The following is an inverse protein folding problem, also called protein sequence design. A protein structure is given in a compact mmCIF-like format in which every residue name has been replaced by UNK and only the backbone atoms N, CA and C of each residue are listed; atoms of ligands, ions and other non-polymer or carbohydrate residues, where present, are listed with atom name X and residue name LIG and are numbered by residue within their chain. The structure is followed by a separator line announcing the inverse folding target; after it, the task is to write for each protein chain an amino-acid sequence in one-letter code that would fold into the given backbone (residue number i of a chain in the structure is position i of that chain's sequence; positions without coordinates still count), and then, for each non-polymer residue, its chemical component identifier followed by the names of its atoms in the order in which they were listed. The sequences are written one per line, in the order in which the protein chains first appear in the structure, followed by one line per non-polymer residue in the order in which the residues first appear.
data_IF_735663722441
#
_entry.id   IF_735663722441
#
_cell.length_a   1.000
_cell.length_b   1.000
_cell.length_c   1.000
_cell.angle_alpha   90.00
_cell.angle_beta   90.00
_cell.angle_gamma   90.00
#
_symmetry.space_group_name_H-M   'P 1'
#
loop_
_entity.id
_entity.type
_entity.pdbx_description
1 polymer ?
#
# COMPACT_ATOMS: atom_id res chain seq x y z
N UNK A 1 -6.72 31.44 4.07
CA UNK A 1 -7.05 30.18 3.34
C UNK A 1 -7.77 29.03 4.09
N UNK A 2 -8.28 29.14 5.28
CA UNK A 2 -9.09 28.14 5.79
C UNK A 2 -10.72 27.87 5.33
N UNK A 3 -11.38 29.10 4.88
CA UNK A 3 -12.31 28.98 4.50
C UNK A 3 -12.40 28.49 2.80
N UNK A 4 -11.53 28.54 1.97
CA UNK A 4 -11.33 27.99 0.71
C UNK A 4 -11.04 26.54 0.73
N UNK A 5 -10.32 25.78 1.56
CA UNK A 5 -10.04 24.45 2.36
C UNK A 5 -11.46 23.82 2.49
N UNK A 6 -11.87 24.62 3.88
CA UNK A 6 -13.63 24.46 4.02
C UNK A 6 -14.51 23.72 2.80
N UNK A 7 -14.18 24.87 1.97
CA UNK A 7 -15.51 24.96 0.58
C UNK A 7 -15.23 23.94 -0.43
N UNK A 8 -13.80 23.70 -0.49
CA UNK A 8 -13.47 22.47 -1.31
C UNK A 8 -13.97 20.84 -1.23
N UNK A 9 -13.43 21.16 0.65
CA UNK A 9 -14.54 20.10 1.08
C UNK A 9 -15.46 19.82 1.36
N UNK A 10 -16.21 20.61 1.54
CA UNK A 10 -18.00 20.41 1.20
C UNK A 10 -18.36 20.26 -0.10
N UNK A 11 -17.82 20.80 -1.03
CA UNK A 11 -18.21 20.91 -2.06
C UNK A 11 -17.87 19.20 -3.55
N UNK A 12 -16.98 18.96 -2.31
CA UNK A 12 -16.14 16.92 -3.01
C UNK A 12 -17.12 16.32 -2.53
N UNK A 13 -17.32 16.43 -1.34
CA UNK A 13 -18.17 15.58 -0.66
C UNK A 13 -20.34 15.60 -1.31
N UNK A 14 -20.27 16.66 -2.02
CA UNK A 14 -21.53 17.06 -2.26
C UNK A 14 -21.08 15.91 -3.69
N UNK A 15 -20.21 16.32 -4.28
CA UNK A 15 -20.09 15.56 -6.10
C UNK A 15 -19.54 14.64 -5.84
N UNK A 16 -19.66 13.79 -4.50
CA UNK A 16 -19.27 12.05 -4.60
C UNK A 16 -19.58 11.62 -5.17
N UNK A 17 -20.92 11.31 -5.74
CA UNK A 17 -21.76 9.89 -6.60
C UNK A 17 -21.58 10.47 -7.72
N UNK A 18 -21.38 11.87 -8.20
CA UNK A 18 -21.57 12.07 -9.99
C UNK A 18 -19.41 11.55 -10.52
N UNK A 19 -18.63 12.38 -9.37
CA UNK A 19 -17.18 11.12 -9.23
C UNK A 19 -17.14 10.01 -9.51
N UNK A 20 -17.85 9.36 -8.51
CA UNK A 20 -17.96 7.84 -8.71
C UNK A 20 -18.27 7.19 -9.68
N UNK A 21 -19.60 8.00 -10.39
CA UNK A 21 -20.08 7.81 -11.80
C UNK A 21 -18.76 7.98 -13.12
N UNK A 22 -18.32 9.24 -12.86
CA UNK A 22 -17.41 8.90 -13.70
C UNK A 22 -16.10 8.43 -13.74
N UNK A 23 -15.79 8.00 -12.38
CA UNK A 23 -14.78 7.22 -12.04
C UNK A 23 -14.92 5.49 -13.06
N UNK A 24 -16.04 5.15 -12.85
CA UNK A 24 -16.22 3.75 -13.86
C UNK A 24 -15.97 4.17 -15.42
N UNK A 25 -15.99 5.44 -15.68
CA UNK A 25 -15.93 5.56 -17.39
C UNK A 25 -14.87 5.91 -17.38
N UNK A 26 -13.49 5.75 -16.43
CA UNK A 26 -12.17 5.82 -17.30
C UNK A 26 -11.22 4.70 -17.19
N UNK A 27 -10.20 5.01 -18.08
CA UNK A 27 -9.55 3.45 -18.18
C UNK A 27 -8.38 3.77 -17.09
N UNK A 28 -8.06 4.68 -16.51
CA UNK A 28 -6.94 4.71 -15.27
C UNK A 28 -6.97 5.85 -14.78
N UNK A 29 -6.24 5.93 -13.67
CA UNK A 29 -6.07 7.00 -12.57
C UNK A 29 -5.90 7.84 -13.00
N UNK A 30 -4.37 8.21 -13.68
CA UNK A 30 -4.07 9.47 -14.62
C UNK A 30 -5.01 10.46 -15.23
N UNK A 31 -6.54 9.85 -16.06
CA UNK A 31 -7.09 10.52 -16.38
C UNK A 31 -8.25 10.54 -15.13
N UNK A 32 -8.51 10.40 -13.83
CA UNK A 32 -9.37 10.63 -12.96
C UNK A 32 -7.94 11.86 -12.57
N UNK A 33 -7.31 12.06 -12.31
CA UNK A 33 -6.19 13.55 -11.74
C UNK A 33 -6.48 14.17 -12.97
N UNK A 34 -6.40 13.97 -14.43
CA UNK A 34 -6.38 15.43 -15.21
C UNK A 34 -8.05 15.93 -15.42
N UNK A 35 -9.14 14.90 -14.89
CA UNK A 35 -10.24 15.73 -14.77
C UNK A 35 -10.59 15.87 -13.48
N UNK A 36 -9.56 15.90 -12.09
CA UNK A 36 -9.77 16.38 -10.71
C UNK A 36 -8.31 17.21 -10.46
N UNK A 37 -7.55 18.03 -11.02
CA UNK A 37 -6.56 18.42 -10.77
C UNK A 37 -6.62 18.80 -9.31
N UNK A 38 -7.55 19.35 -8.23
CA UNK A 38 -6.90 19.12 -7.09
C UNK A 38 -6.59 18.30 -5.99
N UNK A 39 -6.40 17.04 -6.69
CA UNK A 39 -6.06 15.87 -6.51
C UNK A 39 -4.37 16.04 -6.30
N UNK A 40 -4.19 16.70 -7.53
CA UNK A 40 -2.65 16.90 -7.84
C UNK A 40 -1.67 17.62 -6.87
N UNK A 41 -2.43 18.23 -5.90
CA UNK A 41 -1.84 19.36 -5.03
C UNK A 41 -1.31 18.20 -3.63
N UNK A 42 -0.17 18.86 -3.17
CA UNK A 42 0.23 18.07 -2.01
C UNK A 42 -0.78 17.24 -0.52
N UNK A 43 -1.63 18.36 -0.50
CA UNK A 43 -2.57 17.96 -0.13
C UNK A 43 -3.94 16.89 -0.74
N UNK A 44 -3.57 16.96 -1.74
CA UNK A 44 -5.07 16.39 -2.79
C UNK A 44 -5.53 14.89 -2.30
N UNK A 45 -4.44 14.12 -1.43
CA UNK A 45 -4.74 12.82 -1.18
C UNK A 45 -5.68 12.93 0.30
N UNK A 46 -5.70 13.96 0.79
CA UNK A 46 -7.41 14.13 2.17
C UNK A 46 -8.77 14.19 1.41
N UNK A 47 -8.96 14.15 0.01
CA UNK A 47 -10.05 13.85 -0.53
C UNK A 47 -10.21 13.01 -1.00
N UNK A 48 -9.09 12.14 -1.32
CA UNK A 48 -9.53 10.85 -1.49
C UNK A 48 -9.18 9.85 -0.17
N UNK A 49 -9.09 10.03 1.00
CA UNK A 49 -9.53 9.77 2.14
C UNK A 49 -10.82 10.24 2.66
N UNK A 50 -11.40 11.39 1.98
CA UNK A 50 -12.54 11.72 2.56
C UNK A 50 -13.46 10.62 1.79
N UNK A 51 -13.50 10.34 0.30
CA UNK A 51 -14.10 9.35 -0.71
C UNK A 51 -14.30 7.83 -0.24
N UNK A 52 -13.02 7.21 0.63
CA UNK A 52 -12.55 6.40 1.46
C UNK A 52 -13.34 6.34 2.33
N UNK A 53 -13.74 7.25 3.30
CA UNK A 53 -14.54 7.36 4.73
C UNK A 53 -15.87 7.79 3.92
N UNK A 54 -16.36 7.98 3.23
CA UNK A 54 -17.63 8.19 2.69
C UNK A 54 -18.35 7.01 2.42
N UNK A 55 -17.59 6.12 1.24
CA UNK A 55 -17.90 4.46 0.64
C UNK A 55 -17.74 3.49 1.42
N UNK A 56 -16.75 3.54 2.80
CA UNK A 56 -16.36 2.68 3.59
C UNK A 56 -16.71 2.51 5.14
N UNK A 57 -17.47 3.83 5.11
CA UNK A 57 -18.05 4.15 6.67
C UNK A 57 -18.28 3.42 7.59
N UNK A 58 -19.59 2.26 7.25
CA UNK A 58 -19.66 1.39 7.99
C UNK A 58 -18.92 0.25 8.58
N UNK A 59 -18.20 -0.29 7.27
CA UNK A 59 -17.01 -1.41 7.46
C UNK A 59 -15.42 -0.98 8.15
N UNK A 60 -15.68 0.65 8.23
CA UNK A 60 -14.00 0.75 8.43
C UNK A 60 -13.88 1.73 10.06
N UNK A 61 -15.23 1.87 10.61
CA UNK A 61 -15.84 2.63 11.71
C UNK A 61 -14.98 2.07 12.68
N UNK A 62 -14.04 3.21 13.42
CA UNK A 62 -13.85 2.54 14.58
C UNK A 62 -12.44 2.06 14.81
N UNK A 63 -12.30 1.57 13.15
CA UNK A 63 -10.56 0.80 12.89
C UNK A 63 -9.78 1.91 12.40
N UNK A 64 -8.61 1.94 13.05
CA UNK A 64 -7.29 2.53 13.09
C UNK A 64 -6.22 1.62 12.60
N UNK A 65 -5.64 2.10 11.94
CA UNK A 65 -4.24 1.26 11.24
C UNK A 65 -3.50 1.50 13.10
N UNK A 66 -3.27 2.49 13.24
CA UNK A 66 -2.26 2.95 14.42
C UNK A 66 -2.76 2.49 15.49
N UNK A 67 -3.51 1.75 15.94
CA UNK A 67 -3.99 0.59 17.27
C UNK A 67 -4.41 -0.54 16.36
N UNK A 68 -4.51 -1.10 15.47
CA UNK A 68 -4.78 -2.45 14.88
C UNK A 68 -3.27 -2.61 14.43
N UNK A 69 -2.51 -1.97 13.98
CA UNK A 69 -1.06 -2.64 13.46
C UNK A 69 0.33 -2.48 14.42
N UNK A 70 0.32 -2.12 15.44
CA UNK A 70 1.18 -2.22 16.71
C UNK A 70 1.19 -3.48 16.76
N UNK A 71 0.30 -4.21 17.86
CA UNK A 71 0.42 -5.44 18.23
C UNK A 71 0.90 -6.63 17.32
N UNK A 72 0.40 -5.89 15.72
CA UNK A 72 1.12 -7.39 14.67
C UNK A 72 2.09 -7.24 14.78
N UNK A 73 3.33 -6.12 14.63
CA UNK A 73 4.78 -6.18 14.28
C UNK A 73 5.58 -6.89 14.54
N UNK A 74 5.00 -7.56 16.26
CA UNK A 74 6.29 -8.01 17.01
C UNK A 74 6.03 -9.97 16.54
N UNK A 75 4.58 -10.21 16.11
CA UNK A 75 3.89 -11.23 15.40
C UNK A 75 4.65 -11.94 14.37
N UNK A 76 4.82 -10.98 13.19
CA UNK A 76 4.89 -10.84 11.99
C UNK A 76 6.42 -10.82 11.93
N UNK A 77 7.22 -10.45 12.93
CA UNK A 77 8.88 -10.23 13.22
C UNK A 77 8.79 -12.01 13.34
N UNK A 78 8.25 -12.41 14.06
CA UNK A 78 8.80 -13.99 15.23
C UNK A 78 8.04 -14.63 14.20
N UNK A 79 7.23 -14.55 12.90
CA UNK A 79 6.63 -15.39 12.09
C UNK A 79 8.03 -15.30 11.54
N UNK A 80 8.49 -14.14 10.81
CA UNK A 80 9.77 -14.43 10.13
C UNK A 80 10.91 -14.71 10.80
N UNK A 81 11.07 -14.94 11.81
CA UNK A 81 12.20 -15.74 12.17
C UNK A 81 12.34 -17.21 12.37
N UNK A 82 10.75 -17.47 12.70
CA UNK A 82 10.18 -18.90 12.51
C UNK A 82 10.39 -19.46 11.22
N UNK A 83 10.22 -18.23 10.24
CA UNK A 83 9.91 -18.97 8.54
C UNK A 83 11.57 -18.45 7.88
N UNK A 84 12.97 -18.32 8.81
CA UNK A 84 13.79 -17.98 8.77
C UNK A 84 14.15 -16.68 6.91
N UNK A 85 13.28 -15.41 7.44
CA UNK A 85 13.24 -14.92 6.41
C UNK A 85 14.56 -13.98 6.52
N UNK A 86 15.51 -14.17 5.20
CA UNK A 86 16.48 -13.54 4.86
C UNK A 86 16.31 -11.79 4.32
N UNK A 87 16.57 -11.04 5.42
CA UNK A 87 17.04 -9.57 4.92
C UNK A 87 18.18 -9.00 4.94
N UNK A 88 18.76 -8.18 4.62
CA UNK A 88 20.14 -7.69 4.69
C UNK A 88 20.18 -7.10 5.74
N UNK A 89 19.08 -6.16 5.59
CA UNK A 89 19.08 -5.55 7.45
C UNK A 89 18.21 -6.05 8.31
N UNK A 90 17.96 -7.33 8.59
CA UNK A 90 17.72 -8.21 9.21
C UNK A 90 18.86 -8.78 10.33
N UNK A 91 19.30 -8.16 10.58
CA UNK A 91 20.54 -8.64 11.89
C UNK A 91 19.57 -8.90 12.87
N UNK A 92 19.29 -10.34 13.11
CA UNK A 92 18.78 -10.56 14.35
C UNK A 92 19.55 -10.56 15.73
N UNK A 93 19.54 -9.59 17.03
CA UNK A 93 19.49 -9.64 17.91
C UNK A 93 18.46 -8.02 17.99
N UNK A 94 18.28 -7.84 19.45
CA UNK A 94 16.89 -7.12 20.08
C UNK A 94 17.67 -5.92 20.58
N UNK A 95 18.13 -5.10 19.46
CA UNK A 95 18.93 -3.53 19.90
C UNK A 95 17.75 -3.08 20.03
N UNK A 96 17.41 -2.15 21.01
CA UNK A 96 16.34 -0.67 21.32
C UNK A 96 16.35 -0.18 19.74
N UNK A 97 15.80 -0.37 18.72
CA UNK A 97 15.20 -0.32 17.67
C UNK A 97 14.29 1.23 17.78
N UNK A 98 14.12 2.22 16.76
CA UNK A 98 13.11 2.77 16.59
C UNK A 98 11.42 2.09 16.22
N UNK A 99 10.86 2.85 16.83
CA UNK A 99 9.33 2.15 16.55
C UNK A 99 9.02 2.66 15.04
N UNK A 100 9.68 3.42 14.11
CA UNK A 100 9.73 3.23 12.57
C UNK A 100 10.14 2.29 12.13
N UNK A 101 11.88 2.19 12.48
CA UNK A 101 12.02 0.91 11.58
C UNK A 101 11.88 -0.09 12.09
N UNK A 102 10.84 -0.17 13.21
CA UNK A 102 10.57 -1.96 13.28
C UNK A 102 9.12 -2.01 12.59
N UNK A 103 8.24 -0.94 12.32
CA UNK A 103 7.01 -0.56 11.48
C UNK A 103 7.60 -1.08 10.15
N UNK A 104 8.38 -0.21 9.32
CA UNK A 104 9.19 -0.76 8.37
C UNK A 104 9.85 -2.20 8.14
N UNK A 105 10.27 -2.65 9.25
CA UNK A 105 11.07 -4.39 9.10
C UNK A 105 9.61 -4.99 9.09
N UNK A 106 8.53 -5.24 9.59
CA UNK A 106 7.37 -6.04 9.72
C UNK A 106 6.88 -5.60 8.65
N UNK A 107 6.75 -4.53 8.05
CA UNK A 107 6.40 -4.63 6.18
C UNK A 107 7.18 -5.35 5.02
N UNK A 108 8.63 -5.26 5.69
CA UNK A 108 9.37 -5.86 5.28
C UNK A 108 9.61 -7.40 4.89
N UNK A 109 9.20 -7.70 5.95
CA UNK A 109 9.12 -9.47 6.73
C UNK A 109 7.76 -9.85 6.19
N UNK A 110 6.38 -9.39 6.20
CA UNK A 110 5.59 -9.66 5.52
C UNK A 110 5.28 -9.96 4.32
N UNK A 111 5.41 -8.94 3.22
CA UNK A 111 5.98 -9.05 1.83
C UNK A 111 7.13 -10.60 1.89
N UNK A 112 8.01 -10.68 2.51
CA UNK A 112 8.43 -12.05 2.19
C UNK A 112 7.94 -13.33 2.65
N UNK A 113 6.89 -13.18 3.37
CA UNK A 113 6.45 -14.08 4.00
C UNK A 113 5.18 -15.03 2.69
N UNK A 114 4.92 -13.98 1.81
CA UNK A 114 4.77 -14.33 0.70
C UNK A 114 4.96 -15.00 -0.48
N UNK A 115 4.36 -15.78 -1.10
CA UNK A 115 4.68 -16.88 -2.08
C UNK A 115 4.00 -16.19 -3.49
N UNK A 116 4.43 -15.91 -4.14
CA UNK A 116 4.02 -14.73 -5.48
C UNK A 116 4.50 -15.70 -6.65
N UNK A 117 2.76 -16.32 -7.14
CA UNK A 117 3.26 -16.74 -8.70
C UNK A 117 1.97 -16.11 -9.73
N UNK A 118 2.39 -16.32 -10.34
CA UNK A 118 1.71 -14.60 -11.38
C UNK A 118 1.31 -15.92 -12.81
N UNK A 119 0.48 -16.64 -13.00
CA UNK A 119 -0.04 -17.21 -14.29
C UNK A 119 -0.32 -16.16 -15.31
N UNK A 120 1.06 -16.52 -16.15
CA UNK A 120 0.45 -15.95 -17.69
C UNK A 120 0.18 -16.49 -18.44
N UNK A 121 -1.24 -16.57 -18.92
CA UNK A 121 -2.14 -16.76 -19.79
C UNK A 121 -1.72 -16.89 -21.47
N UNK A 122 -0.59 -15.75 -21.75
CA UNK A 122 -0.48 -15.73 -23.43
C UNK A 122 1.38 -16.63 -23.64
N UNK A 123 1.96 -17.03 -22.18
CA UNK A 123 3.11 -17.27 -22.45
C UNK A 123 3.01 -18.78 -22.23
N UNK A 124 1.61 -19.20 -21.68
CA UNK A 124 1.66 -20.56 -20.97
C UNK A 124 2.44 -20.86 -20.15
N UNK A 125 3.50 -20.11 -19.27
CA UNK A 125 4.16 -20.33 -18.56
C UNK A 125 4.20 -19.31 -17.05
N UNK A 126 4.46 -19.65 -16.09
CA UNK A 126 3.85 -19.26 -14.76
C UNK A 126 5.50 -18.09 -14.82
N UNK A 127 5.02 -17.06 -14.45
CA UNK A 127 6.15 -15.60 -13.63
C UNK A 127 5.95 -15.97 -12.66
N UNK A 128 7.65 -15.96 -12.13
CA UNK A 128 7.36 -16.27 -10.56
C UNK A 128 8.44 -14.89 -9.74
N UNK A 129 8.12 -13.93 -9.53
CA UNK A 129 8.49 -12.77 -9.01
C UNK A 129 9.60 -12.66 -8.28
N UNK A 130 10.54 -12.56 -7.71
CA UNK A 130 11.97 -12.34 -6.74
C UNK A 130 10.99 -12.00 -5.40
N UNK A 131 11.69 -12.53 -4.37
CA UNK A 131 11.03 -11.64 -2.87
C UNK A 131 11.55 -10.44 -2.83
N UNK A 132 12.55 -10.31 -3.85
CA UNK A 132 13.06 -8.75 -4.05
C UNK A 132 11.99 -7.80 -4.51
N UNK A 133 11.74 -8.21 -6.09
CA UNK A 133 10.52 -7.69 -7.06
C UNK A 133 9.28 -7.46 -6.03
N UNK A 134 9.19 -8.58 -5.40
CA UNK A 134 7.78 -8.77 -4.38
C UNK A 134 8.16 -7.79 -3.40
N UNK A 135 8.80 -7.55 -2.92
CA UNK A 135 9.01 -6.74 -1.60
C UNK A 135 8.94 -5.04 -2.48
N UNK A 136 9.76 -4.55 -2.80
CA UNK A 136 9.81 -3.61 -3.74
C UNK A 136 8.58 -3.15 -4.63
N UNK A 137 7.90 -4.23 -5.05
CA UNK A 137 6.55 -3.32 -5.81
C UNK A 137 5.71 -3.33 -4.61
N UNK A 138 5.86 -4.13 -3.28
CA UNK A 138 4.84 -3.21 -2.29
C UNK A 138 5.22 -1.95 -1.22
N UNK A 139 6.97 -2.07 -0.99
CA UNK A 139 7.08 -0.76 -0.67
C UNK A 139 8.86 -1.01 -1.15
N UNK A 140 9.12 -0.02 -1.95
CA UNK A 140 10.07 0.54 -2.60
C UNK A 140 11.19 0.89 -1.88
N UNK A 141 12.28 0.72 -1.53
CA UNK A 141 13.31 1.17 -0.51
C UNK A 141 14.51 2.10 -0.84
N UNK A 142 14.72 3.13 -1.14
CA UNK A 142 15.77 3.72 -2.30
C UNK A 142 16.54 4.85 -1.42
N UNK A 143 18.07 5.18 -1.64
CA UNK A 143 18.78 5.38 -0.49
C UNK A 143 18.82 7.15 -0.20
N UNK A 144 18.10 7.66 -1.85
CA UNK A 144 18.46 9.24 -2.44
C UNK A 144 17.20 9.42 -3.05
N UNK A 145 16.61 10.67 -2.59
CA UNK A 145 15.23 11.16 -3.18
C UNK A 145 15.55 11.61 -4.80
N UNK A 146 16.58 11.24 -5.24
CA UNK A 146 17.59 11.73 -6.46
C UNK A 146 16.77 10.03 -7.92
N UNK A 147 16.69 8.95 -7.24
CA UNK A 147 16.91 7.91 -7.83
C UNK A 147 15.38 7.54 -7.82
N UNK A 148 14.31 8.50 -7.61
CA UNK A 148 12.79 8.53 -7.60
C UNK A 148 12.44 8.74 -8.69
N UNK A 149 12.57 9.77 -9.10
CA UNK A 149 12.02 9.79 -10.98
C UNK A 149 12.51 8.86 -11.87
N UNK A 150 13.76 8.35 -11.87
CA UNK A 150 14.02 7.32 -12.45
C UNK A 150 13.42 5.95 -12.18
N UNK A 151 12.94 5.45 -10.77
CA UNK A 151 12.38 4.30 -10.34
C UNK A 151 10.91 4.46 -10.55
N UNK A 152 9.86 5.55 -10.71
CA UNK A 152 8.51 6.04 -11.54
C UNK A 152 8.88 5.24 -12.78
N UNK A 153 9.58 5.79 -13.62
CA UNK A 153 9.68 5.58 -14.96
C UNK A 153 10.31 4.28 -15.32
N UNK A 154 11.08 3.66 -14.35
CA UNK A 154 11.15 2.48 -14.96
C UNK A 154 9.51 1.34 -14.67
N UNK A 155 8.82 1.49 -13.36
CA UNK A 155 7.33 1.08 -13.64
C UNK A 155 6.68 1.26 -14.65
N UNK A 156 6.38 2.77 -14.85
CA UNK A 156 5.54 3.05 -15.50
C UNK A 156 5.75 2.68 -16.97
N UNK A 157 7.15 2.55 -17.56
CA UNK A 157 7.46 1.77 -18.51
C UNK A 157 6.87 0.40 -18.58
N UNK A 158 7.38 -0.56 -17.38
CA UNK A 158 6.71 -1.84 -17.51
C UNK A 158 5.06 -2.14 -17.06
N UNK A 159 4.82 -0.73 -16.73
CA UNK A 159 3.06 -0.82 -16.52
C UNK A 159 2.62 -0.59 -17.72
N UNK A 160 3.07 0.21 -18.90
CA UNK A 160 2.70 0.25 -20.22
C UNK A 160 3.05 -1.11 -20.71
N UNK A 161 3.91 -1.63 -20.89
CA UNK A 161 4.39 -2.69 -21.76
C UNK A 161 3.46 -4.10 -21.28
N UNK A 162 2.84 -3.71 -20.08
CA UNK A 162 1.84 -4.56 -19.60
C UNK A 162 0.21 -4.03 -19.96
N UNK A 163 -0.12 -3.29 -20.58
CA UNK A 163 -0.97 -2.71 -20.75
C UNK A 163 -2.14 -2.24 -19.12
N UNK A 164 -1.22 -1.76 -17.95
CA UNK A 164 -2.18 -1.61 -17.47
C UNK A 164 -1.10 -0.15 -17.05
N UNK A 165 -2.62 0.52 -16.44
CA UNK A 165 -2.28 1.63 -15.31
C UNK A 165 -0.75 1.78 -14.03
N UNK A 166 0.14 2.43 -13.77
CA UNK A 166 0.86 2.71 -12.98
C UNK A 166 -0.34 2.50 -11.67
N UNK A 167 0.26 1.61 -10.90
CA UNK A 167 -0.73 1.03 -10.02
C UNK A 167 0.09 1.65 -8.38
N UNK A 168 -0.64 2.60 -7.71
CA UNK A 168 -0.24 2.93 -6.46
C UNK A 168 1.35 2.25 -5.54
N UNK A 169 1.85 2.54 -5.32
CA UNK A 169 3.13 2.30 -4.40
C UNK A 169 3.40 3.13 -3.24
N UNK A 170 4.14 3.04 -2.22
CA UNK A 170 4.64 3.29 -1.10
C UNK A 170 6.41 3.26 -1.34
N UNK A 171 6.89 4.58 -1.04
CA UNK A 171 8.19 4.66 -1.13
C UNK A 171 8.80 5.21 0.06
N UNK A 172 9.89 4.58 0.20
CA UNK A 172 10.60 4.75 1.50
C UNK A 172 12.01 5.77 1.11
N UNK A 173 12.66 6.82 1.64
CA UNK A 173 13.76 7.38 0.91
C UNK A 173 14.30 7.63 2.24
N UNK A 174 15.68 7.23 1.97
CA UNK A 174 16.84 7.36 3.07
C UNK A 174 17.52 5.97 3.49
N UNK A 175 18.45 6.69 4.63
CA UNK A 175 18.61 5.54 5.79
C UNK A 175 17.74 4.72 6.17
N UNK A 176 17.23 3.54 6.68
CA UNK A 176 16.21 3.31 7.04
C UNK A 176 16.10 3.58 8.78
N UNK A 177 16.89 4.49 9.36
CA UNK A 177 16.95 4.77 10.58
C UNK A 177 16.79 6.79 10.48
N UNK A 178 16.29 7.38 9.56
CA UNK A 178 16.21 8.58 8.58
C UNK A 178 15.31 8.26 7.64
N UNK A 179 14.26 7.89 7.30
CA UNK A 179 13.40 7.83 6.37
C UNK A 179 12.39 9.15 5.86
N UNK A 180 11.97 9.54 4.68
CA UNK A 180 10.79 10.06 3.84
C UNK A 180 9.56 9.25 3.79
N UNK A 181 8.52 9.08 3.80
CA UNK A 181 7.52 7.99 3.19
C UNK A 181 6.67 8.96 2.36
N UNK A 182 6.82 7.84 0.85
CA UNK A 182 6.12 9.02 -0.31
C UNK A 182 5.02 7.41 -0.58
N UNK A 183 3.77 8.21 -0.90
CA UNK A 183 2.71 7.48 -1.90
C UNK A 183 2.80 8.03 -3.26
N UNK A 184 2.96 7.19 -4.00
CA UNK A 184 2.88 7.54 -5.74
C UNK A 184 1.67 6.66 -6.12
N UNK A 185 0.65 8.02 -6.84
CA UNK A 185 -0.18 7.74 -7.67
C UNK A 185 0.51 8.33 -9.30
N UNK A 186 0.01 7.18 -10.21
CA UNK A 186 0.94 7.67 -11.65
C UNK A 186 1.48 9.10 -11.70
N UNK A 187 1.70 10.09 -11.01
CA UNK A 187 2.36 11.09 -11.57
C UNK A 187 2.93 12.00 -10.31
N UNK A 188 1.80 11.47 -9.39
CA UNK A 188 1.47 12.50 -7.90
C UNK A 188 2.38 11.92 -7.12
N UNK A 189 3.80 12.50 -5.91
CA UNK A 189 4.04 12.14 -5.08
C UNK A 189 3.31 12.51 -3.47
N UNK A 190 2.48 12.13 -2.76
CA UNK A 190 2.25 12.35 -1.75
C UNK A 190 3.31 11.80 -0.40
N UNK A 191 3.37 13.17 0.53
CA UNK A 191 4.71 13.31 1.53
C UNK A 191 4.13 12.22 2.46
N UNK A 192 4.19 11.72 3.11
CA UNK A 192 3.43 11.32 4.47
C UNK A 192 4.74 11.28 5.44
N UNK A 193 3.85 11.55 6.27
CA UNK A 193 4.61 11.28 7.91
C UNK A 193 5.09 10.45 8.74
N UNK A 194 4.67 9.18 8.32
CA UNK A 194 5.24 8.01 8.90
C UNK A 194 4.60 6.70 7.47
N UNK A 195 5.56 5.39 8.27
CA UNK A 195 5.08 4.29 7.61
C UNK A 195 3.68 3.94 7.59
N UNK A 196 3.21 3.84 8.41
CA UNK A 196 1.76 3.79 8.76
C UNK A 196 0.66 4.83 7.78
N UNK A 197 1.06 5.95 7.86
CA UNK A 197 0.15 7.01 6.94
C UNK A 197 0.07 6.42 5.80
N UNK A 198 1.42 5.70 5.18
CA UNK A 198 1.71 5.45 3.39
C UNK A 198 0.75 3.99 3.42
N UNK A 199 1.36 3.23 4.46
CA UNK A 199 0.33 1.57 3.91
C UNK A 199 -1.30 2.07 4.04
N UNK A 200 -1.34 2.68 5.17
CA UNK A 200 -3.06 3.43 5.09
C UNK A 200 -3.57 3.86 3.94
N UNK A 201 -2.65 5.17 3.46
CA UNK A 201 -3.32 6.32 1.87
C UNK A 201 -3.25 5.26 1.12
N UNK A 202 -1.92 3.91 0.89
CA UNK A 202 -1.92 3.28 -0.41
C UNK A 202 -3.22 2.34 -0.44
N UNK A 203 -3.27 1.59 0.73
CA UNK A 203 -4.45 0.98 0.54
C UNK A 203 -5.83 1.22 0.41
N UNK A 204 -5.86 2.09 0.74
CA UNK A 204 -7.44 3.30 0.71
C UNK A 204 -8.00 3.99 -0.85
N UNK A 205 -6.26 4.53 -1.15
CA UNK A 205 -5.78 4.46 -2.71
C UNK A 205 -6.53 3.43 -3.69
N UNK A 206 -6.28 2.31 -3.71
CA UNK A 206 -6.69 1.18 -4.54
C UNK A 206 -7.86 0.70 -3.95
N UNK A 207 -8.83 1.25 -3.36
CA UNK A 207 -10.22 0.92 -3.11
C UNK A 207 -10.95 2.31 -3.51
N UNK A 208 -10.85 3.47 -3.58
CA UNK A 208 -11.43 4.88 -3.61
C UNK A 208 -11.59 4.37 -5.44
N UNK A 209 -10.08 4.88 -5.94
CA UNK A 209 -9.67 4.30 -7.48
C UNK A 209 -10.18 3.42 -8.20
N UNK A 210 -10.65 2.27 -7.11
CA UNK A 210 -11.18 1.20 -7.81
C UNK A 210 -9.92 0.08 -8.90
N UNK A 211 -8.67 0.78 -8.40
CA UNK A 211 -7.16 0.01 -8.79
C UNK A 211 -7.27 -1.54 -8.24
N UNK A 212 -6.92 -2.03 -8.96
CA UNK A 212 -6.16 -3.94 -8.77
C UNK A 212 -4.19 -3.00 -8.31
N UNK A 213 -4.62 -4.20 -7.19
CA UNK A 213 -3.43 -4.29 -6.79
C UNK A 213 -1.85 -4.65 -7.55
N UNK A 214 -0.90 -4.39 -7.62
CA UNK A 214 0.31 -5.35 -8.09
C UNK A 214 0.61 -6.50 -8.38
N UNK A 215 0.68 -6.80 -9.37
CA UNK A 215 0.55 -8.81 -9.23
C UNK A 215 1.59 -9.15 -8.44
N UNK A 216 2.70 -8.52 -8.22
CA UNK A 216 3.77 -8.81 -7.76
C UNK A 216 3.97 -9.32 -6.15
N UNK A 217 3.24 -7.85 -6.00
CA UNK A 217 2.62 -7.95 -4.07
C UNK A 217 0.64 -8.27 -4.16
N UNK A 218 0.65 -8.60 -4.75
CA UNK A 218 -1.45 -9.12 -4.21
C UNK A 218 -1.89 -9.64 -3.27
N UNK A 219 -0.98 -10.47 -3.06
CA UNK A 219 -1.32 -11.12 -1.79
C UNK A 219 -0.92 -10.71 -0.29
N UNK A 220 -0.27 -10.05 -0.72
CA UNK A 220 0.65 -8.96 0.58
C UNK A 220 -0.68 -7.61 0.85
N UNK A 221 -0.83 -6.74 -0.24
CA UNK A 221 -1.96 -6.43 0.28
C UNK A 221 -3.36 -6.72 0.08
N UNK A 222 -3.72 -8.05 -0.12
CA UNK A 222 -5.06 -8.78 0.47
C UNK A 222 -4.78 -9.22 2.23
N UNK A 223 -4.12 -9.55 2.20
CA UNK A 223 -3.39 -9.23 3.99
C UNK A 223 -3.80 -8.43 4.71
N UNK A 224 -3.00 -7.12 3.92
CA UNK A 224 -3.12 -6.18 4.99
C UNK A 224 -4.28 -5.99 4.71
N UNK A 225 -5.21 -5.52 3.67
CA UNK A 225 -6.52 -5.25 3.94
C UNK A 225 -7.43 -6.22 5.05
N UNK A 226 -7.21 -7.82 4.32
CA UNK A 226 -7.59 -8.35 5.65
C UNK A 226 -8.11 -8.31 7.20
N UNK A 227 -6.14 -7.52 7.43
CA UNK A 227 -6.13 -7.59 8.71
C UNK A 227 -6.18 -6.09 9.40
N UNK A 228 -6.98 -5.27 8.82
CA UNK A 228 -7.46 -3.76 8.91
C UNK A 228 -8.78 -3.85 8.79
N UNK A 229 -9.09 -3.61 7.50
CA UNK A 229 -10.85 -3.65 6.55
C UNK A 229 -11.32 -4.32 6.80
N UNK A 230 -11.04 -5.80 5.89
CA UNK A 230 -11.87 -6.78 5.51
C UNK A 230 -12.85 -6.57 4.79
N UNK A 231 -12.33 -5.13 2.95
CA UNK A 231 -13.54 -4.89 2.54
C UNK A 231 -13.18 -5.99 1.26
N UNK A 232 -12.14 -6.84 1.11
CA UNK A 232 -12.00 -7.78 -0.21
C UNK A 232 -12.76 -8.97 -0.01
N UNK A 233 -13.42 -9.86 -0.62
CA UNK A 233 -14.01 -11.02 0.45
C UNK A 233 -13.56 -12.50 -0.38
N UNK A 234 -12.30 -12.07 -1.57
CA UNK A 234 -11.52 -13.06 -2.18
C UNK A 234 -10.23 -12.84 -2.46
N UNK A 235 -10.17 -13.71 -1.46
CA UNK A 235 -8.09 -13.18 -1.45
C UNK A 235 -7.36 -14.74 -1.86
N UNK A 236 -6.39 -14.57 -2.46
CA UNK A 236 -5.92 -15.07 -2.74
C UNK A 236 -5.10 -16.47 -1.64
N UNK A 237 -5.17 -17.76 -2.06
CA UNK A 237 -4.36 -19.20 -1.40
C UNK A 237 -3.38 -18.58 -0.43
N UNK A 238 -2.77 -18.26 -1.52
CA UNK A 238 -1.13 -17.27 -0.11
C UNK A 238 -1.52 -16.40 0.43
N UNK A 239 -2.31 -15.93 0.91
CA UNK A 239 -2.96 -14.45 1.41
C UNK A 239 -3.45 -15.10 2.49
N UNK A 240 -4.39 -15.99 2.49
CA UNK A 240 -5.33 -16.52 3.07
C UNK A 240 -4.40 -17.63 4.33
N UNK A 241 -3.47 -18.16 4.18
CA UNK A 241 -1.95 -18.95 4.73
C UNK A 241 -1.52 -18.06 5.26
N UNK A 242 -0.82 -16.84 4.84
CA UNK A 242 -0.07 -16.39 5.91
C UNK A 242 -0.96 -15.74 6.75
N UNK A 243 -2.27 -14.90 6.44
CA UNK A 243 -3.30 -14.30 6.99
C UNK A 243 -3.94 -15.74 8.32
N UNK A 244 -3.76 -16.98 8.41
CA UNK A 244 -4.35 -18.00 9.20
C UNK A 244 -2.75 -18.19 10.23
N UNK A 245 -1.51 -17.37 9.52
CA UNK A 245 -0.60 -17.91 10.65
C UNK A 245 -0.04 -16.94 11.38
N UNK A 246 -0.86 -15.71 11.08
CA UNK A 246 -0.51 -14.64 12.22
C UNK A 246 -1.90 -14.34 12.94
N UNK A 247 -3.20 -14.56 12.30
CA UNK A 247 -4.30 -14.90 13.35
C UNK A 247 -3.96 -15.99 14.16
N UNK A 248 -3.87 -17.19 14.03
CA UNK A 248 -3.47 -18.08 15.18
C UNK A 248 -2.03 -17.88 16.26
N UNK A 249 -1.44 -16.61 16.03
CA UNK A 249 -0.80 -15.81 17.04
C UNK A 249 -1.39 -14.76 17.55
N UNK A 250 -2.03 -14.67 17.04
CA UNK A 250 -2.88 -13.32 17.79
C UNK A 250 -3.69 -13.87 19.14
N UNK A 251 -4.26 -14.60 18.42
CA UNK A 251 -5.47 -15.53 19.54
C UNK A 251 -4.31 -16.36 21.02
N UNK A 252 -3.09 -16.46 20.78
CA UNK A 252 -2.28 -16.91 22.08
C UNK A 252 -1.88 -15.79 22.76
N UNK A 253 -2.04 -14.95 22.36
CA UNK A 253 -1.08 -13.43 23.18
C UNK A 253 -2.84 -12.75 23.77
N UNK A 254 -3.66 -13.21 23.67
CA UNK A 254 -5.47 -12.44 23.81
C UNK A 254 -5.61 -13.59 25.40
#
# INVERSE_FOLDING_TARGET
MTRMKLTLTIDWKKTYRCRQNRLSQLQSAQEYFNQFPVLKLNDGYKLLLEDFSTRFQEKTQNKSIYTIWPPLVPIIVQLGKEKKVLLPELEWPEAKRDNEVNLILSLKVLSWLHLVTIRNHMQKRNFRPSKLESLESFLLHIQTIGELDTKIEERKSKALLNKIGLQPFMVCVGPINQVTFYVIVDSQKYVCENCLMALDLTLKIFFVLNLQYPPECKAVWQTVDQLLYKLENDIDSNASSVLSDIEKKLNKIE
#
